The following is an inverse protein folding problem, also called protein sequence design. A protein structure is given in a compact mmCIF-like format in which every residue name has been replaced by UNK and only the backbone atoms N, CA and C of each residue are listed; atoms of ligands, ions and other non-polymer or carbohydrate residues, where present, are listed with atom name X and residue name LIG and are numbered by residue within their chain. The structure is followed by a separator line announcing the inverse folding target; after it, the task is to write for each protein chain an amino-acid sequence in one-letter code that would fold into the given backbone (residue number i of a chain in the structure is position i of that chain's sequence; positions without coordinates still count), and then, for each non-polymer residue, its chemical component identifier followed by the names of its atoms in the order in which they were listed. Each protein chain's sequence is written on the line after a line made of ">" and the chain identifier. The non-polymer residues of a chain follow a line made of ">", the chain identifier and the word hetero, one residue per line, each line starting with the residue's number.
data_IF_140246914861
#
_entry.id   IF_140246914861
#
_cell.length_a   1.000
_cell.length_b   1.000
_cell.length_c   1.000
_cell.angle_alpha   90.00
_cell.angle_beta   90.00
_cell.angle_gamma   90.00
#
_symmetry.space_group_name_H-M   'P 1'
#
loop_
_entity.id
_entity.type
_entity.pdbx_description
1 polymer ?
#
# COMPACT_ATOMS: atom_id res chain seq x y z
N UNK A 1 -15.93 -40.25 -5.41
CA UNK A 1 -15.49 -39.13 -5.11
C UNK A 1 -14.76 -38.45 -4.71
N UNK A 2 -14.25 -38.40 -3.73
CA UNK A 2 -13.50 -38.09 -2.45
C UNK A 2 -12.29 -38.22 -3.01
N UNK A 3 -11.47 -39.95 -2.82
CA UNK A 3 -10.49 -40.27 -3.16
C UNK A 3 -9.92 -39.34 -4.37
N UNK A 4 -10.53 -39.44 -5.25
CA UNK A 4 -10.46 -38.94 -6.91
C UNK A 4 -10.25 -37.57 -6.85
N UNK A 5 -10.47 -36.66 -5.93
CA UNK A 5 -10.35 -35.20 -5.79
C UNK A 5 -8.98 -35.29 -4.90
N UNK A 6 -8.28 -36.32 -4.37
CA UNK A 6 -7.39 -36.10 -3.39
C UNK A 6 -5.85 -36.45 -4.50
N UNK A 7 -5.65 -35.73 -5.05
CA UNK A 7 -4.78 -35.52 -6.05
C UNK A 7 -3.97 -34.38 -6.00
N UNK A 8 -2.63 -34.47 -6.47
CA UNK A 8 -1.52 -32.70 -6.71
C UNK A 8 -2.47 -32.30 -7.95
N UNK A 9 -2.82 -33.35 -8.89
CA UNK A 9 -3.11 -32.78 -10.41
C UNK A 9 -4.61 -33.08 -10.37
N UNK A 10 -5.76 -32.15 -10.70
CA UNK A 10 -7.30 -32.56 -11.38
C UNK A 10 -6.73 -33.70 -11.95
N UNK A 11 -7.89 -34.49 -11.74
CA UNK A 11 -8.44 -36.05 -12.49
C UNK A 11 -9.11 -35.44 -13.29
N UNK A 12 -9.17 -34.71 -14.31
CA UNK A 12 -9.81 -34.49 -15.33
C UNK A 12 -10.70 -35.92 -16.02
N UNK A 13 -10.11 -37.06 -15.84
CA UNK A 13 -11.16 -38.60 -16.28
C UNK A 13 -11.99 -38.53 -14.53
N UNK A 14 -11.98 -38.55 -13.77
CA UNK A 14 -13.03 -38.32 -13.01
C UNK A 14 -14.21 -36.79 -13.12
N UNK A 15 -13.53 -35.45 -13.42
CA UNK A 15 -14.16 -34.55 -13.54
C UNK A 15 -15.27 -34.94 -14.39
N UNK A 16 -14.98 -35.50 -15.75
CA UNK A 16 -15.82 -35.39 -17.02
C UNK A 16 -16.89 -36.64 -16.42
N UNK A 17 -16.40 -37.72 -15.50
CA UNK A 17 -17.25 -38.49 -15.60
C UNK A 17 -18.27 -37.73 -14.41
N UNK A 18 -18.11 -36.90 -13.69
CA UNK A 18 -19.01 -36.35 -12.65
C UNK A 18 -20.25 -36.01 -13.44
N UNK A 19 -21.53 -35.63 -12.76
CA UNK A 19 -22.73 -34.90 -13.29
C UNK A 19 -22.39 -33.40 -13.16
N UNK A 20 -22.81 -32.59 -14.48
CA UNK A 20 -22.61 -31.19 -13.84
C UNK A 20 -23.04 -30.10 -13.14
N UNK A 21 -24.36 -30.53 -12.07
CA UNK A 21 -24.11 -30.13 -10.92
C UNK A 21 -23.20 -30.32 -10.07
N UNK A 22 -22.31 -31.36 -10.26
CA UNK A 22 -21.62 -32.06 -8.56
C UNK A 22 -19.97 -31.83 -9.42
N UNK A 23 -19.77 -31.34 -10.79
CA UNK A 23 -18.56 -30.67 -11.36
C UNK A 23 -17.90 -29.30 -10.55
N UNK A 24 -18.88 -28.26 -10.31
CA UNK A 24 -18.90 -27.42 -8.89
C UNK A 24 -18.06 -27.96 -7.63
N UNK A 25 -18.42 -28.61 -7.02
CA UNK A 25 -18.32 -29.28 -5.85
C UNK A 25 -17.08 -30.09 -5.98
N UNK A 26 -16.96 -31.15 -6.85
CA UNK A 26 -15.75 -31.75 -7.32
C UNK A 26 -14.62 -30.85 -7.03
N UNK A 27 -14.37 -29.68 -7.97
CA UNK A 27 -13.35 -28.86 -7.80
C UNK A 27 -13.44 -28.01 -6.75
N UNK A 28 -14.20 -27.62 -5.99
CA UNK A 28 -14.31 -27.07 -4.41
C UNK A 28 -13.70 -28.10 -3.17
N UNK A 29 -13.85 -29.19 -3.80
CA UNK A 29 -12.97 -30.19 -2.73
C UNK A 29 -11.61 -30.39 -3.18
N UNK A 30 -11.56 -31.16 -4.37
CA UNK A 30 -10.00 -30.69 -4.40
C UNK A 30 -9.19 -29.45 -4.29
N UNK A 31 -9.99 -28.28 -4.76
CA UNK A 31 -9.13 -26.94 -4.21
C UNK A 31 -8.61 -26.97 -2.99
N UNK A 32 -10.00 -27.50 -1.46
CA UNK A 32 -9.86 -27.44 -0.31
C UNK A 32 -8.79 -28.41 0.14
N UNK A 33 -8.42 -29.48 -0.48
CA UNK A 33 -7.32 -30.60 -0.70
C UNK A 33 -6.47 -29.73 -1.20
N UNK A 34 -5.85 -29.64 -2.24
CA UNK A 34 -4.79 -28.56 -2.15
C UNK A 34 -4.74 -27.52 -1.12
N UNK A 35 -4.85 -26.78 -0.95
CA UNK A 35 -5.02 -25.66 0.31
C UNK A 35 -4.34 -26.30 1.45
N UNK A 36 -5.12 -27.70 1.83
CA UNK A 36 -4.59 -28.17 3.31
C UNK A 36 -3.12 -29.14 3.29
N UNK A 37 -2.94 -29.24 1.40
CA UNK A 37 -1.61 -30.38 1.22
C UNK A 37 -0.78 -28.85 0.61
N UNK A 38 -0.84 -28.63 -0.09
CA UNK A 38 0.42 -27.44 -0.36
C UNK A 38 1.09 -27.35 0.35
N UNK A 39 0.72 -26.99 1.97
CA UNK A 39 1.93 -26.27 3.00
C UNK A 39 2.44 -27.60 3.66
N UNK A 40 1.77 -29.10 3.41
CA UNK A 40 2.72 -30.16 3.60
C UNK A 40 3.55 -30.72 2.03
N UNK A 41 3.33 -30.47 1.15
CA UNK A 41 3.93 -30.23 0.14
C UNK A 41 5.31 -29.34 0.07
N UNK A 42 4.91 -28.46 0.70
CA UNK A 42 5.96 -27.35 1.15
C UNK A 42 7.43 -27.75 1.92
N UNK A 43 7.30 -29.14 3.37
CA UNK A 43 7.93 -29.73 3.49
C UNK A 43 8.66 -30.49 2.64
N UNK A 44 7.90 -31.30 1.73
CA UNK A 44 8.84 -32.22 0.70
C UNK A 44 9.63 -31.54 -0.16
N UNK A 45 8.98 -30.67 -0.73
CA UNK A 45 10.32 -29.69 -1.78
C UNK A 45 11.61 -28.52 -0.46
N UNK A 46 11.04 -28.62 1.09
CA UNK A 46 12.29 -28.25 1.79
C UNK A 46 13.34 -29.67 1.79
N UNK A 47 12.47 -30.64 1.31
CA UNK A 47 13.84 -31.69 1.05
C UNK A 47 13.97 -32.98 0.06
N UNK A 48 12.94 -32.21 -0.96
CA UNK A 48 13.30 -32.61 -2.84
C UNK A 48 14.18 -32.07 -3.58
N UNK A 49 14.37 -32.97 -4.73
CA UNK A 49 15.59 -32.30 -5.62
C UNK A 49 15.10 -30.96 -6.08
N UNK A 50 15.45 -30.22 -6.93
CA UNK A 50 15.51 -29.23 -6.98
C UNK A 50 15.19 -29.20 -8.29
N UNK A 51 15.69 -30.33 -9.09
CA UNK A 51 15.32 -30.73 -10.60
C UNK A 51 13.46 -30.44 -10.59
N UNK A 52 12.93 -31.07 -9.85
CA UNK A 52 11.32 -31.16 -10.20
C UNK A 52 10.39 -29.68 -10.28
N UNK A 53 11.53 -28.83 -9.08
CA UNK A 53 11.32 -27.60 -8.84
C UNK A 53 10.91 -27.17 -10.92
N UNK A 54 12.08 -26.89 -11.05
CA UNK A 54 12.49 -26.71 -12.50
C UNK A 54 11.31 -26.99 -13.37
N UNK A 55 11.04 -28.33 -13.38
CA UNK A 55 10.00 -28.77 -14.28
C UNK A 55 8.77 -28.57 -14.21
N UNK A 56 8.23 -28.01 -12.62
CA UNK A 56 7.25 -27.44 -12.56
C UNK A 56 6.89 -26.32 -12.96
N UNK A 57 7.53 -25.14 -12.79
CA UNK A 57 7.90 -23.91 -13.28
C UNK A 57 7.72 -23.88 -14.97
N UNK A 58 8.89 -25.05 -15.51
CA UNK A 58 8.47 -24.91 -17.07
C UNK A 58 7.27 -25.66 -17.66
N UNK A 59 6.55 -26.22 -16.54
CA UNK A 59 5.19 -26.97 -17.07
C UNK A 59 4.07 -25.38 -17.06
N UNK A 60 4.11 -25.02 -15.82
CA UNK A 60 3.15 -23.80 -15.80
C UNK A 60 3.39 -22.77 -17.00
N UNK A 61 5.04 -22.37 -16.94
CA UNK A 61 5.35 -21.63 -18.34
C UNK A 61 4.41 -22.02 -19.76
N UNK A 62 4.32 -23.31 -19.90
CA UNK A 62 4.19 -23.85 -20.85
C UNK A 62 2.38 -23.73 -21.01
N UNK A 63 1.78 -23.49 -20.31
CA UNK A 63 -0.02 -23.54 -19.95
C UNK A 63 0.41 -21.98 -20.29
N UNK A 64 1.25 -20.96 -19.83
CA UNK A 64 1.54 -19.73 -19.69
C UNK A 64 1.26 -18.94 -21.27
N UNK A 65 2.39 -19.74 -22.32
CA UNK A 65 2.29 -19.73 -23.72
C UNK A 65 1.03 -19.42 -24.63
N UNK A 66 0.13 -20.17 -23.62
CA UNK A 66 -1.35 -20.66 -24.76
C UNK A 66 -1.47 -18.85 -24.96
N UNK A 67 -2.32 -18.64 -25.84
CA UNK A 67 -3.40 -17.84 -26.55
C UNK A 67 -3.84 -17.53 -25.97
N UNK A 68 -5.18 -19.21 -25.38
CA UNK A 68 -6.61 -18.88 -25.44
C UNK A 68 -6.68 -18.60 -24.27
N UNK A 69 -7.71 -17.47 -24.11
CA UNK A 69 -8.10 -16.72 -22.95
C UNK A 69 -9.58 -17.06 -22.76
N UNK A 70 -10.11 -18.17 -23.72
CA UNK A 70 -11.33 -18.71 -23.58
C UNK A 70 -11.93 -18.54 -22.39
N UNK A 71 -13.05 -18.94 -21.46
CA UNK A 71 -13.97 -19.29 -20.38
C UNK A 71 -13.38 -20.23 -19.63
N UNK A 72 -13.31 -21.45 -20.89
CA UNK A 72 -12.87 -22.79 -20.60
C UNK A 72 -11.54 -22.87 -20.49
N UNK A 73 -10.50 -22.34 -21.02
CA UNK A 73 -9.16 -22.65 -20.84
C UNK A 73 -8.76 -21.46 -19.48
N UNK A 74 -9.22 -20.10 -19.88
CA UNK A 74 -8.91 -19.85 -18.27
C UNK A 74 -8.70 -19.81 -17.15
N UNK A 75 -9.18 -21.03 -16.27
CA UNK A 75 -9.15 -21.82 -15.30
C UNK A 75 -7.63 -21.93 -14.80
N UNK A 76 -7.29 -22.75 -16.11
CA UNK A 76 -6.24 -23.98 -15.94
C UNK A 76 -5.18 -22.80 -15.85
N UNK A 77 -4.87 -21.83 -16.79
CA UNK A 77 -3.96 -20.52 -16.79
C UNK A 77 -3.88 -20.15 -15.19
N UNK A 78 -5.16 -19.94 -14.66
CA UNK A 78 -4.71 -18.92 -13.36
C UNK A 78 -4.30 -20.15 -12.57
N UNK A 79 -4.35 -21.32 -12.51
CA UNK A 79 -4.51 -22.47 -11.83
C UNK A 79 -2.58 -23.25 -11.84
N UNK A 80 -2.06 -22.50 -12.73
CA UNK A 80 -0.73 -22.45 -13.57
C UNK A 80 -0.42 -21.22 -12.63
N UNK A 81 -0.92 -19.97 -12.89
CA UNK A 81 -0.03 -19.05 -12.31
C UNK A 81 0.03 -18.73 -10.78
N UNK A 82 -0.80 -19.20 -10.11
CA UNK A 82 -1.09 -19.66 -8.75
C UNK A 82 0.32 -20.86 -8.20
N UNK A 83 0.63 -21.76 -9.01
CA UNK A 83 1.49 -22.22 -8.90
C UNK A 83 2.62 -21.68 -8.66
N UNK A 84 2.94 -20.68 -9.88
CA UNK A 84 4.06 -20.28 -10.11
C UNK A 84 4.52 -19.23 -8.59
N UNK A 85 3.06 -18.38 -8.31
CA UNK A 85 3.33 -17.73 -7.25
C UNK A 85 3.44 -18.39 -5.92
N UNK A 86 2.92 -19.55 -6.22
CA UNK A 86 3.56 -20.41 -4.42
C UNK A 86 4.67 -20.92 -4.54
N UNK A 87 5.69 -20.98 -5.73
CA UNK A 87 6.80 -21.85 -5.60
C UNK A 87 7.99 -20.28 -5.73
N UNK A 88 6.91 -19.11 -6.22
CA UNK A 88 8.20 -17.84 -6.01
C UNK A 88 7.87 -17.46 -4.73
N UNK A 89 7.39 -17.33 -4.02
CA UNK A 89 7.09 -16.47 -2.63
C UNK A 89 7.80 -17.60 -1.39
N UNK A 90 7.53 -19.08 -2.01
CA UNK A 90 8.31 -19.86 -1.22
C UNK A 90 9.99 -20.52 -1.20
N UNK A 91 10.07 -21.00 -2.67
CA UNK A 91 11.41 -20.74 -2.85
C UNK A 91 11.99 -20.21 -3.70
N UNK A 92 11.67 -19.29 -4.12
CA UNK A 92 12.49 -17.86 -4.39
C UNK A 92 14.28 -18.05 -4.74
N UNK A 93 14.85 -18.54 -3.33
CA UNK A 93 15.95 -18.46 -3.41
C UNK A 93 16.73 -19.95 -3.89
N UNK A 94 15.88 -20.78 -4.32
CA UNK A 94 16.25 -22.14 -5.03
C UNK A 94 15.83 -22.08 -6.99
N UNK A 95 14.77 -21.03 -6.98
CA UNK A 95 14.39 -20.49 -8.37
C UNK A 95 15.99 -20.60 -9.46
N UNK A 96 16.75 -20.05 -8.87
CA UNK A 96 17.91 -19.26 -10.22
C UNK A 96 17.48 -18.32 -11.00
N UNK A 97 17.65 -18.01 -11.86
CA UNK A 97 16.91 -17.13 -13.30
C UNK A 97 15.80 -17.40 -14.00
N UNK A 98 15.34 -18.91 -13.41
CA UNK A 98 13.99 -19.21 -14.38
C UNK A 98 12.72 -18.45 -13.90
N UNK A 99 12.49 -17.78 -13.01
CA UNK A 99 11.65 -16.48 -12.88
C UNK A 99 11.44 -15.70 -14.26
N UNK A 100 12.46 -15.37 -14.73
CA UNK A 100 13.05 -14.50 -15.86
C UNK A 100 11.85 -14.90 -17.25
N UNK A 101 11.75 -16.00 -17.35
CA UNK A 101 11.01 -16.22 -18.24
C UNK A 101 9.24 -15.79 -17.70
N UNK A 102 8.79 -16.36 -16.67
CA UNK A 102 8.02 -16.58 -16.26
C UNK A 102 7.33 -15.37 -15.78
N UNK A 103 8.11 -14.35 -15.60
CA UNK A 103 7.97 -12.80 -15.78
C UNK A 103 7.75 -12.29 -17.71
N UNK A 104 8.57 -12.50 -18.36
CA UNK A 104 7.76 -12.48 -19.47
C UNK A 104 6.56 -12.86 -19.98
N UNK A 105 6.30 -13.85 -19.76
CA UNK A 105 4.91 -14.71 -20.34
C UNK A 105 4.08 -13.62 -19.25
N UNK A 106 4.19 -13.55 -18.11
CA UNK A 106 3.04 -12.53 -17.51
C UNK A 106 2.72 -11.26 -17.82
N UNK A 107 3.84 -10.54 -18.44
CA UNK A 107 3.79 -9.26 -18.27
C UNK A 107 3.01 -9.52 -19.91
N UNK A 108 3.73 -10.57 -21.00
CA UNK A 108 2.76 -10.38 -22.24
C UNK A 108 0.78 -10.98 -22.06
N UNK A 109 1.25 -11.42 -20.86
CA UNK A 109 -0.62 -11.87 -20.88
C UNK A 109 -1.00 -11.27 -19.72
N UNK A 110 -0.50 -9.87 -19.21
CA UNK A 110 -1.03 -8.53 -18.63
C UNK A 110 -1.73 -7.77 -19.42
N UNK A 111 -1.12 -7.40 -21.00
CA UNK A 111 -1.57 -6.65 -21.83
C UNK A 111 -2.65 -6.56 -22.25
N UNK A 112 -3.30 -7.67 -21.85
CA UNK A 112 -5.12 -8.51 -22.42
C UNK A 112 -5.96 -8.80 -21.63
N UNK A 113 -5.52 -9.08 -20.09
CA UNK A 113 -5.54 -9.94 -19.26
C UNK A 113 -7.53 -9.20 -18.90
N UNK A 114 -8.55 -10.00 -18.62
CA UNK A 114 -9.28 -9.41 -18.05
C UNK A 114 -9.15 -8.81 -16.52
N UNK A 115 -10.48 -8.82 -15.79
CA UNK A 115 -9.95 -7.49 -14.72
C UNK A 115 -9.71 -8.89 -13.67
N UNK A 116 -9.94 -9.90 -13.58
CA UNK A 116 -9.57 -10.89 -12.49
C UNK A 116 -7.90 -11.38 -13.15
N UNK A 117 -8.26 -11.59 -14.08
CA UNK A 117 -6.18 -11.92 -14.63
C UNK A 117 -5.32 -10.84 -14.29
N UNK A 118 -5.85 -9.54 -14.63
CA UNK A 118 -4.67 -8.24 -14.32
C UNK A 118 -4.20 -8.45 -12.55
N UNK A 119 -5.72 -9.11 -11.99
CA UNK A 119 -5.62 -9.06 -10.40
C UNK A 119 -4.61 -10.04 -9.83
N UNK A 120 -4.74 -11.28 -10.25
CA UNK A 120 -3.93 -12.35 -10.65
C UNK A 120 -2.53 -12.37 -10.32
N UNK A 121 -2.28 -12.13 -11.77
CA UNK A 121 -0.74 -11.66 -12.05
C UNK A 121 -0.03 -10.66 -11.52
N UNK A 122 -0.58 -9.04 -10.79
CA UNK A 122 -0.32 -8.40 -9.81
C UNK A 122 -0.20 -9.11 -8.37
N UNK A 123 -0.44 -10.23 -7.90
CA UNK A 123 -0.45 -10.86 -6.95
C UNK A 123 1.10 -12.31 -6.78
N UNK A 124 0.91 -12.15 -8.47
CA UNK A 124 2.14 -13.23 -8.72
C UNK A 124 3.24 -12.32 -8.64
N UNK A 125 3.22 -11.28 -9.26
CA UNK A 125 4.01 -10.64 -9.51
C UNK A 125 4.65 -10.06 -7.56
N UNK A 126 3.44 -9.51 -7.08
CA UNK A 126 4.13 -9.63 -5.71
C UNK A 126 4.60 -10.68 -4.16
N UNK A 127 4.44 -11.95 -4.87
CA UNK A 127 4.81 -12.91 -4.63
C UNK A 127 6.33 -13.62 -4.82
N UNK A 128 6.16 -13.23 -6.04
CA UNK A 128 7.86 -13.34 -6.89
C UNK A 128 9.13 -12.73 -6.29
N UNK A 129 8.39 -11.17 -6.11
CA UNK A 129 9.51 -10.14 -5.35
C UNK A 129 9.12 -10.80 -3.75
N UNK A 130 8.81 -10.92 -3.34
CA UNK A 130 8.73 -11.55 -1.84
C UNK A 130 9.90 -12.81 -1.69
N UNK A 131 9.05 -13.61 -2.50
CA UNK A 131 10.45 -14.87 -2.39
C UNK A 131 12.06 -14.78 -2.95
N UNK A 132 11.86 -13.63 -4.04
CA UNK A 132 13.07 -13.47 -4.47
C UNK A 132 13.77 -12.23 -4.04
N UNK A 133 13.50 -11.87 -3.36
CA UNK A 133 14.07 -10.02 -3.04
C UNK A 133 14.73 -9.55 -4.01
N UNK A 134 16.31 -8.98 -3.88
CA UNK A 134 17.13 -9.14 -4.31
C UNK A 134 17.60 -9.44 -5.65
N UNK A 135 16.88 -11.17 -5.24
CA UNK A 135 17.65 -11.98 -6.54
C UNK A 135 16.64 -12.09 -7.93
N UNK A 136 15.82 -10.75 -7.92
CA UNK A 136 14.82 -10.32 -8.73
C UNK A 136 15.28 -9.28 -9.34
N UNK A 137 16.41 -8.45 -8.94
CA UNK A 137 16.81 -7.08 -9.36
C UNK A 137 16.76 -6.67 -10.67
N UNK A 138 16.83 -8.18 -11.98
CA UNK A 138 17.14 -7.68 -13.04
C UNK A 138 15.42 -6.95 -13.41
N UNK A 139 14.05 -7.50 -13.00
CA UNK A 139 13.30 -7.09 -13.75
C UNK A 139 12.31 -5.93 -12.54
N UNK A 140 12.93 -5.54 -11.41
CA UNK A 140 12.86 -4.25 -10.64
C UNK A 140 12.07 -3.16 -10.87
N UNK A 141 12.59 -2.69 -12.48
CA UNK A 141 12.55 -1.11 -12.99
C UNK A 141 11.73 -1.76 -13.86
N UNK A 142 11.27 -2.66 -14.22
CA UNK A 142 9.99 -2.60 -15.73
C UNK A 142 8.58 -3.55 -14.55
N UNK A 143 9.14 -4.44 -13.65
CA UNK A 143 7.92 -4.20 -12.78
C UNK A 143 7.36 -2.84 -12.20
N UNK A 144 8.55 -2.18 -11.81
CA UNK A 144 7.61 -0.59 -11.10
C UNK A 144 6.97 -0.19 -12.02
N UNK A 145 7.25 0.15 -13.60
CA UNK A 145 6.62 0.84 -14.61
C UNK A 145 5.37 0.09 -14.58
N UNK A 146 5.29 -1.13 -14.88
CA UNK A 146 3.50 -1.94 -14.73
C UNK A 146 3.05 -1.46 -13.74
N UNK A 147 3.65 -1.85 -12.23
CA UNK A 147 2.86 -1.82 -11.27
C UNK A 147 1.85 -0.27 -11.54
N UNK A 148 2.72 0.76 -11.74
CA UNK A 148 2.24 2.12 -11.90
C UNK A 148 1.22 2.49 -12.59
N UNK A 149 0.96 1.63 -13.49
CA UNK A 149 -0.13 1.51 -14.70
C UNK A 149 -1.44 1.23 -14.25
N UNK A 150 -1.17 0.51 -13.15
CA UNK A 150 -2.66 -0.55 -12.47
C UNK A 150 -3.26 0.41 -11.28
N UNK A 151 -2.42 1.43 -10.43
CA UNK A 151 -2.61 1.83 -9.31
C UNK A 151 -4.22 2.63 -9.63
N UNK A 152 -4.29 3.11 -10.50
CA UNK A 152 -5.58 3.90 -10.50
C UNK A 152 -6.45 2.80 -11.65
N UNK A 153 -6.62 1.59 -11.71
CA UNK A 153 -7.66 0.66 -12.35
C UNK A 153 -8.65 0.83 -12.25
N UNK A 154 -9.43 1.35 -12.81
CA UNK A 154 -11.58 1.30 -12.67
C UNK A 154 -11.95 -0.28 -11.58
N UNK A 155 -10.91 -1.42 -11.39
CA UNK A 155 -11.18 -2.06 -10.75
C UNK A 155 -10.80 -2.50 -9.86
N UNK A 156 -11.22 -2.27 -8.13
CA UNK A 156 -10.59 -2.40 -7.26
C UNK A 156 -9.79 -3.00 -7.09
N UNK A 157 -10.32 -4.33 -6.88
CA UNK A 157 -9.25 -5.51 -6.68
C UNK A 157 -7.81 -5.55 -7.57
N UNK A 158 -7.86 -5.24 -9.20
CA UNK A 158 -6.81 -4.61 -9.64
C UNK A 158 -5.92 -3.46 -8.94
N UNK A 159 -6.58 -2.34 -8.65
CA UNK A 159 -6.10 -1.61 -7.72
C UNK A 159 -4.94 -1.98 -6.38
N UNK A 160 -5.72 -2.59 -5.37
CA UNK A 160 -5.52 -3.36 -4.46
C UNK A 160 -4.54 -4.36 -4.30
N UNK A 161 -4.10 -5.04 -6.11
CA UNK A 161 -3.36 -6.05 -6.75
C UNK A 161 -2.00 -5.17 -6.66
N UNK A 162 -2.10 -4.06 -7.27
CA UNK A 162 -0.99 -2.99 -8.05
C UNK A 162 -0.33 -2.76 -6.62
N UNK A 163 -1.40 -1.89 -5.45
CA UNK A 163 -0.85 -1.38 -4.35
C UNK A 163 0.15 -2.31 -3.56
N UNK A 164 -0.30 -3.24 -3.45
CA UNK A 164 0.03 -4.89 -2.53
C UNK A 164 1.44 -4.93 -3.36
N UNK A 165 1.37 -5.01 -4.78
CA UNK A 165 2.40 -5.42 -5.46
C UNK A 165 4.00 -4.42 -5.15
N UNK A 166 3.69 -3.05 -5.32
CA UNK A 166 4.38 -2.11 -5.05
C UNK A 166 4.72 -1.83 -3.54
N UNK A 167 4.02 -2.17 -2.85
CA UNK A 167 4.43 -2.09 -1.02
C UNK A 167 5.51 -3.12 -0.97
N UNK A 168 5.08 -4.55 -1.46
CA UNK A 168 6.50 -5.75 -1.27
C UNK A 168 7.81 -4.97 -2.65
N UNK A 169 7.87 -4.30 -3.22
CA UNK A 169 8.47 -3.99 -3.92
C UNK A 169 9.42 -3.07 -3.56
N UNK A 170 8.93 -1.75 -2.80
CA UNK A 170 9.56 -0.83 -2.16
C UNK A 170 11.11 -1.10 -1.04
N UNK A 171 11.16 -2.27 -0.25
CA UNK A 171 12.29 -2.57 0.21
C UNK A 171 13.11 -3.45 -0.48
N UNK A 172 12.84 -3.90 -1.56
CA UNK A 172 13.67 -4.59 -2.65
C UNK A 172 14.50 -3.85 -3.72
N UNK A 173 13.42 -2.83 -3.69
CA UNK A 173 13.82 -1.44 -4.93
C UNK A 173 14.38 -0.42 -4.33
N UNK A 174 15.97 -0.39 -4.14
CA UNK A 174 16.27 1.17 -2.87
C UNK A 174 16.01 2.52 -3.74
N UNK A 175 15.83 2.79 -4.98
CA UNK A 175 15.25 3.56 -5.77
C UNK A 175 13.90 4.04 -5.59
N UNK A 176 12.88 3.16 -5.49
CA UNK A 176 11.94 3.76 -4.96
C UNK A 176 12.19 4.88 -3.76
N UNK A 177 12.38 4.29 -2.94
CA UNK A 177 12.42 5.28 -1.28
C UNK A 177 13.44 6.20 -1.41
N UNK A 178 14.41 6.16 -2.30
CA UNK A 178 15.35 7.37 -2.55
C UNK A 178 15.57 8.73 -3.53
N UNK A 179 14.61 8.36 -4.56
CA UNK A 179 14.30 8.63 -6.01
C UNK A 179 12.74 9.24 -5.72
N UNK A 180 11.69 7.75 -6.18
CA UNK A 180 10.52 7.87 -6.13
C UNK A 180 9.49 8.26 -4.83
N UNK A 181 10.14 9.23 -3.76
CA UNK A 181 8.82 8.97 -2.78
C UNK A 181 7.12 10.48 -2.95
N UNK A 182 8.38 11.10 -3.26
CA UNK A 182 6.84 12.24 -4.02
C UNK A 182 6.11 11.74 -5.02
N UNK A 183 7.47 10.80 -6.15
CA UNK A 183 5.81 10.56 -7.10
C UNK A 183 5.19 9.41 -7.03
N UNK A 184 5.78 8.48 -6.31
CA UNK A 184 4.88 7.00 -5.55
C UNK A 184 3.51 8.17 -4.82
N UNK A 185 3.98 9.01 -3.93
CA UNK A 185 2.68 9.47 -3.01
C UNK A 185 2.05 10.10 -4.08
N UNK A 186 2.08 11.14 -4.97
CA UNK A 186 1.13 11.40 -5.87
C UNK A 186 0.31 10.49 -6.34
N UNK A 187 1.12 8.88 -7.09
CA UNK A 187 0.29 7.63 -7.25
C UNK A 187 -0.64 7.16 -6.19
N UNK A 188 -0.29 7.53 -5.32
CA UNK A 188 -1.31 6.98 -3.85
C UNK A 188 -2.36 7.98 -3.92
N UNK A 189 -2.19 8.95 -4.07
CA UNK A 189 -3.18 10.17 -3.98
C UNK A 189 -4.53 9.79 -5.02
N UNK A 190 -3.58 9.56 -6.18
CA UNK A 190 -4.64 9.37 -7.41
C UNK A 190 -5.46 8.26 -7.20
N UNK A 191 -4.91 7.44 -6.72
CA UNK A 191 -5.55 5.60 -6.27
C UNK A 191 -6.57 5.99 -5.37
N UNK A 192 -7.13 7.16 -4.26
CA UNK A 192 -7.76 7.36 -3.62
C UNK A 192 -8.81 8.13 -3.74
N UNK A 193 -8.64 8.37 -5.45
CA UNK A 193 -10.17 8.85 -6.17
C UNK A 193 -10.96 7.86 -6.35
N UNK A 194 -12.63 8.07 -5.90
CA UNK A 194 -13.66 6.98 -5.86
C UNK A 194 -13.44 5.63 -5.71
N UNK A 195 -12.10 5.44 -3.95
CA UNK A 195 -11.84 4.13 -3.86
C UNK A 195 -12.91 3.69 -2.76
N UNK A 196 -12.68 2.28 -2.62
CA UNK A 196 -13.67 2.13 -1.64
C UNK A 196 -12.34 1.87 -0.31
N UNK A 197 -13.09 1.27 0.63
CA UNK A 197 -12.38 0.88 2.36
C UNK A 197 -10.96 0.42 1.78
N UNK A 198 -11.04 -0.92 1.52
CA UNK A 198 -9.97 -1.69 0.72
C UNK A 198 -8.66 -0.56 0.44
N UNK A 199 -9.17 -0.25 -0.92
CA UNK A 199 -8.30 0.34 -1.72
C UNK A 199 -7.64 1.36 -0.93
N UNK A 200 -8.27 2.16 0.47
CA UNK A 200 -7.50 2.95 1.39
C UNK A 200 -6.65 2.11 1.99
N UNK A 201 -6.95 1.16 2.65
CA UNK A 201 -6.08 0.43 3.64
C UNK A 201 -4.36 -0.23 2.83
N UNK A 202 -4.75 -0.42 1.48
CA UNK A 202 -3.71 -0.62 0.86
C UNK A 202 -2.58 0.64 0.40
N UNK A 203 -3.36 1.44 -0.01
CA UNK A 203 -2.37 2.91 0.04
C UNK A 203 -1.99 3.46 1.39
N UNK A 204 -2.71 3.46 2.57
CA UNK A 204 -2.19 3.58 3.79
C UNK A 204 -0.74 2.82 4.33
N UNK A 205 -1.03 1.44 3.75
CA UNK A 205 0.38 0.40 4.04
C UNK A 205 1.70 0.63 3.11
N UNK A 206 1.02 0.91 2.13
CA UNK A 206 2.00 1.51 1.28
C UNK A 206 2.72 2.38 1.58
N UNK A 207 2.07 3.86 2.01
CA UNK A 207 2.54 5.19 2.41
C UNK A 207 3.44 4.44 3.65
N UNK A 208 3.37 3.83 4.72
CA UNK A 208 4.19 3.20 5.83
C UNK A 208 5.48 2.45 5.56
N UNK A 209 5.43 1.68 4.41
CA UNK A 209 6.39 0.99 4.18
C UNK A 209 7.44 1.83 3.60
N UNK A 210 6.81 2.91 2.38
CA UNK A 210 7.67 3.66 1.92
C UNK A 210 8.21 4.67 2.60
N UNK A 211 7.37 5.35 3.59
CA UNK A 211 8.28 6.55 4.73
C UNK A 211 8.78 5.56 5.52
N UNK A 212 8.71 4.67 5.82
CA UNK A 212 9.89 4.12 6.88
C UNK A 212 11.05 3.85 6.17
N UNK A 213 11.27 3.15 4.82
CA UNK A 213 11.93 2.75 4.30
C UNK A 213 12.99 4.20 3.91
N UNK A 214 12.46 5.37 3.55
CA UNK A 214 12.75 6.58 3.07
C UNK A 214 13.30 7.18 4.64
N UNK A 215 12.97 7.20 5.75
CA UNK A 215 13.35 7.60 6.78
C UNK A 215 14.19 6.86 7.68
N UNK A 216 14.54 5.46 7.56
CA UNK A 216 15.75 4.35 7.96
C UNK A 216 15.72 3.53 6.99
N UNK A 217 16.63 3.75 5.83
CA UNK A 217 17.52 2.81 5.13
C UNK A 217 17.31 1.63 5.43
N UNK A 218 16.99 0.23 4.97
CA UNK A 218 17.89 -1.03 5.68
C UNK A 218 18.80 -0.84 5.23
N UNK A 219 19.95 -1.33 6.30
CA UNK A 219 21.32 -0.90 6.50
C UNK A 219 21.96 -2.07 5.83
N UNK A 220 21.32 -3.27 5.29
CA UNK A 220 21.84 -4.25 4.47
C UNK A 220 21.58 -4.23 3.12
N UNK A 221 21.07 -2.98 2.90
CA UNK A 221 20.80 -3.18 1.35
C UNK A 221 21.36 -1.79 0.52
N UNK A 222 22.85 -0.75 1.55
CA UNK A 222 22.75 0.00 0.83
C UNK A 222 24.58 -0.90 0.43
N UNK A 223 24.67 0.15 -0.91
CA UNK A 223 26.23 -0.31 -1.65
C UNK A 223 27.14 -0.12 -0.66
N UNK A 224 28.37 -0.88 -0.09
CA UNK A 224 29.12 -0.38 0.97
C UNK A 224 30.00 0.55 -0.35
N UNK A 225 29.85 1.81 -0.24
CA UNK A 225 30.58 2.61 -1.17
C UNK A 225 31.42 3.58 0.26
N UNK A 226 32.83 3.53 -0.03
CA UNK A 226 33.53 4.12 0.77
C UNK A 226 33.64 5.64 -0.21
N UNK A 227 32.38 6.29 -0.64
CA UNK A 227 32.49 8.26 -0.83
C UNK A 227 31.26 8.89 -0.69
N UNK A 228 31.52 9.64 -0.15
CA UNK A 228 30.72 11.16 0.37
C UNK A 228 29.68 11.65 -0.73
N UNK A 229 28.43 10.36 -1.09
CA UNK A 229 27.01 10.46 -1.53
C UNK A 229 26.64 9.83 -0.60
N UNK A 230 25.96 10.26 0.47
CA UNK A 230 25.18 10.20 1.14
C UNK A 230 23.71 9.81 0.40
N UNK A 231 22.99 8.74 0.09
CA UNK A 231 21.68 9.46 -0.50
C UNK A 231 21.07 10.11 0.87
N UNK A 232 20.31 11.15 0.42
CA UNK A 232 19.56 12.06 1.67
C UNK A 232 18.46 11.16 2.09
N UNK A 233 19.03 10.67 3.67
CA UNK A 233 17.69 10.42 4.09
C UNK A 233 16.57 11.24 4.44
N UNK A 234 15.24 11.08 4.42
CA UNK A 234 14.35 11.89 4.15
C UNK A 234 14.09 11.87 5.50
N UNK A 235 13.30 13.20 5.90
CA UNK A 235 12.95 13.95 7.44
C UNK A 235 11.44 13.26 7.78
N UNK A 236 11.40 13.39 8.69
CA UNK A 236 9.69 12.83 9.49
C UNK A 236 8.86 14.00 8.58
N UNK A 237 9.70 15.14 9.69
CA UNK A 237 8.77 16.88 8.49
C UNK A 237 8.37 16.55 6.90
N UNK A 238 9.57 15.99 6.07
CA UNK A 238 9.07 15.69 5.02
C UNK A 238 8.13 14.55 4.71
N UNK A 239 8.28 13.28 5.38
CA UNK A 239 6.92 12.62 5.34
C UNK A 239 5.69 13.33 5.29
N UNK A 240 5.34 13.61 7.02
CA UNK A 240 4.08 14.49 7.25
C UNK A 240 3.65 15.14 6.57
N UNK A 241 4.67 16.23 5.63
CA UNK A 241 4.82 17.11 5.14
C UNK A 241 3.97 16.97 3.74
N UNK A 242 4.42 15.91 3.25
CA UNK A 242 4.08 14.80 2.09
C UNK A 242 2.13 14.89 2.50
N UNK A 243 1.68 14.09 3.31
CA UNK A 243 0.29 13.68 4.01
C UNK A 243 -0.26 15.11 4.10
N UNK A 244 -0.01 15.62 4.82
CA UNK A 244 -0.58 17.25 5.25
C UNK A 244 -0.53 17.80 3.66
N UNK A 245 0.03 17.91 2.72
CA UNK A 245 -0.25 18.78 1.21
C UNK A 245 -1.13 17.57 1.06
N UNK A 246 -1.04 16.11 0.66
CA UNK A 246 -2.38 15.36 0.12
C UNK A 246 -3.59 15.70 0.58
N UNK A 247 -3.26 15.70 2.28
CA UNK A 247 -4.89 15.63 3.25
C UNK A 247 -5.83 16.96 2.85
N UNK A 248 -5.01 19.03 2.77
CA UNK A 248 -5.10 19.47 2.33
C UNK A 248 -6.10 20.06 0.98
N UNK A 249 -5.03 19.33 -0.07
CA UNK A 249 -5.03 20.11 -1.49
C UNK A 249 -5.97 18.98 -2.13
N UNK A 250 -5.63 17.87 -2.10
CA UNK A 250 -5.85 16.40 -2.60
C UNK A 250 -4.75 15.91 -3.31
N UNK A 251 -4.67 15.35 -4.68
CA UNK A 251 -3.97 14.59 -5.79
C UNK A 251 -3.25 15.24 -6.75
N UNK A 252 -3.51 15.10 -7.77
CA UNK A 252 -1.96 15.51 -8.66
C UNK A 252 -2.05 17.60 -9.31
N UNK A 253 -3.29 17.62 -9.00
CA UNK A 253 -3.31 19.09 -8.98
C UNK A 253 -3.23 20.30 -8.01
N UNK A 254 -2.82 19.63 -6.41
CA UNK A 254 -2.57 19.77 -4.91
C UNK A 254 -0.73 20.19 -5.46
N UNK A 255 -0.15 19.50 -5.51
CA UNK A 255 1.38 19.74 -5.68
C UNK A 255 1.92 20.39 -5.89
N UNK A 256 1.59 20.83 -7.35
CA UNK A 256 1.87 21.91 -8.08
C UNK A 256 1.82 23.16 -7.75
N UNK A 257 0.82 23.07 -6.31
CA UNK A 257 0.48 24.65 -5.90
C UNK A 257 0.71 25.02 -5.05
N UNK A 258 1.52 26.30 -4.91
CA UNK A 258 2.91 26.69 -4.03
C UNK A 258 1.70 26.82 -2.38
N UNK A 259 0.52 26.44 -2.68
CA UNK A 259 -0.70 27.16 -1.24
C UNK A 259 -0.99 26.01 -0.09
N UNK A 260 -0.47 26.49 1.04
CA UNK A 260 -0.16 25.86 2.22
C UNK A 260 -1.89 25.38 2.83
N UNK A 261 -2.83 25.99 2.34
CA UNK A 261 -3.94 26.40 3.16
C UNK A 261 -5.56 24.92 1.80
N UNK A 262 -6.07 24.91 2.81
CA UNK A 262 -7.21 23.71 2.23
C UNK A 262 -7.86 24.07 0.88
N UNK A 263 -8.47 23.60 0.21
CA UNK A 263 -9.65 23.59 -0.71
C UNK A 263 -10.42 23.20 -0.49
N UNK A 264 -11.79 23.43 -1.42
CA UNK A 264 -13.34 22.67 -1.89
C UNK A 264 -12.95 21.70 -2.82
N UNK A 265 -13.86 21.05 -2.36
CA UNK A 265 -14.41 19.80 -3.65
C UNK A 265 -13.89 18.50 -3.84
N UNK A 266 -14.49 17.47 -3.74
CA UNK A 266 -13.75 15.88 -4.51
C UNK A 266 -13.11 15.18 -3.46
N UNK A 267 -12.38 15.71 -2.51
CA UNK A 267 -11.63 15.20 -1.50
C UNK A 267 -11.43 14.53 -0.33
N UNK A 268 -13.18 14.08 -0.25
CA UNK A 268 -13.24 13.25 0.93
C UNK A 268 -12.18 11.80 0.66
N UNK A 269 -12.57 11.26 -0.20
CA UNK A 269 -11.56 9.83 -0.12
C UNK A 269 -10.61 9.68 0.07
N UNK A 270 -10.10 10.89 -0.61
CA UNK A 270 -8.19 11.28 -0.39
C UNK A 270 -8.01 11.81 1.47
N UNK A 271 -8.80 12.78 1.58
CA UNK A 271 -8.82 12.69 3.12
C UNK A 271 -8.97 11.76 4.05
N UNK A 272 -10.04 10.72 4.08
CA UNK A 272 -9.61 9.33 4.50
C UNK A 272 -8.79 8.57 4.54
N UNK A 273 -8.55 8.49 3.38
CA UNK A 273 -7.60 7.35 2.80
C UNK A 273 -6.26 8.20 3.63
N UNK A 274 -6.05 9.60 3.66
CA UNK A 274 -4.44 9.97 3.73
C UNK A 274 -4.94 9.85 5.75
N UNK A 275 -5.89 9.91 6.37
CA UNK A 275 -6.29 9.65 7.40
C UNK A 275 -5.66 8.30 8.06
N UNK A 276 -6.21 7.64 7.29
CA UNK A 276 -6.04 6.01 7.81
C UNK A 276 -4.17 5.87 7.18
N UNK A 277 -3.61 6.44 6.09
CA UNK A 277 -2.11 6.30 6.23
C UNK A 277 -1.22 7.03 7.64
N UNK A 278 -1.82 7.70 7.92
CA UNK A 278 -1.29 8.66 9.21
C UNK A 278 -0.99 7.69 10.47
N UNK A 279 -2.50 7.08 10.37
CA UNK A 279 -2.51 5.92 11.71
C UNK A 279 -1.61 4.96 11.76
N UNK A 280 -1.26 4.41 10.77
CA UNK A 280 -0.79 3.04 10.07
C UNK A 280 0.50 3.74 9.60
N UNK A 281 0.94 4.66 9.22
CA UNK A 281 2.96 5.00 9.72
C UNK A 281 2.65 5.19 11.44
N UNK A 282 2.49 5.69 11.99
CA UNK A 282 2.49 6.06 13.07
C UNK A 282 2.22 4.63 13.84
N UNK A 283 1.74 3.65 13.59
CA UNK A 283 1.27 2.22 14.41
C UNK A 283 3.13 2.07 13.78
N UNK A 284 3.34 1.80 12.27
CA UNK A 284 4.53 1.18 11.86
C UNK A 284 6.00 1.96 12.55
N UNK A 285 5.95 3.16 12.94
CA UNK A 285 7.12 3.95 13.55
C UNK A 285 6.86 3.58 15.42
N UNK A 286 5.45 2.71 15.83
CA UNK A 286 5.87 2.14 16.67
C UNK A 286 5.57 3.10 17.89
N UNK A 287 5.47 2.25 19.39
CA UNK A 287 4.73 3.80 20.77
C UNK A 287 5.52 4.38 21.09
N UNK A 288 6.80 3.95 21.14
CA UNK A 288 8.17 4.59 21.78
C UNK A 288 8.64 5.91 20.71
N UNK A 289 8.34 5.40 19.83
CA UNK A 289 9.08 6.94 18.06
C UNK A 289 8.05 7.73 18.53
N UNK A 290 6.79 7.46 19.34
CA UNK A 290 5.17 8.28 19.15
C UNK A 290 5.66 8.97 20.43
N UNK A 291 5.87 8.30 21.48
CA UNK A 291 6.18 8.89 22.51
C UNK A 291 7.48 9.70 22.90
N UNK A 292 8.63 9.79 22.34
CA UNK A 292 9.46 10.88 21.90
C UNK A 292 9.30 12.05 20.90
N UNK A 293 8.17 11.73 19.90
CA UNK A 293 7.77 12.71 19.14
C UNK A 293 6.45 13.59 19.08
N UNK A 294 5.65 13.44 20.64
CA UNK A 294 4.67 13.38 20.51
C UNK A 294 4.17 14.68 20.00
N UNK A 295 5.19 15.76 21.07
CA UNK A 295 5.02 17.46 20.92
C UNK A 295 4.90 17.59 19.03
N UNK A 296 6.01 17.58 18.27
CA UNK A 296 5.83 17.37 16.99
C UNK A 296 4.39 16.92 15.99
N UNK A 297 3.88 15.50 16.33
CA UNK A 297 3.06 14.80 15.89
C UNK A 297 1.78 16.31 16.38
N UNK A 298 1.21 15.99 17.31
CA UNK A 298 0.53 17.29 18.46
C UNK A 298 0.36 17.95 17.38
N UNK A 299 1.53 19.52 17.24
CA UNK A 299 1.41 20.60 16.71
C UNK A 299 1.22 20.27 14.92
N UNK A 300 1.77 19.15 14.71
CA UNK A 300 1.69 18.68 13.10
C UNK A 300 -0.16 18.71 13.07
N UNK A 301 -0.91 17.81 13.59
CA UNK A 301 -2.03 17.35 13.38
C UNK A 301 -2.69 18.66 13.66
N UNK A 302 -2.39 20.22 15.17
CA UNK A 302 -3.17 21.19 15.10
C UNK A 302 -2.80 22.18 14.01
N UNK A 303 -1.48 22.10 13.04
CA UNK A 303 -1.77 23.05 12.01
C UNK A 303 -2.12 22.14 10.77
N UNK A 304 -2.73 21.26 10.42
CA UNK A 304 -4.13 20.86 9.83
C UNK A 304 -5.18 21.65 9.85
N UNK A 305 -5.91 21.77 11.07
CA UNK A 305 -6.54 21.73 11.55
C UNK A 305 -7.11 23.50 11.49
N UNK A 306 -5.43 24.14 11.70
CA UNK A 306 -5.41 26.06 11.68
C UNK A 306 -5.82 25.93 10.02
N UNK A 307 -4.70 25.11 8.92
CA UNK A 307 -4.99 25.45 7.66
C UNK A 307 -6.22 25.20 7.08
N UNK A 308 -7.42 24.42 7.76
CA UNK A 308 -8.79 24.48 6.99
C UNK A 308 -9.81 25.79 7.91
N UNK A 309 -8.74 26.38 8.39
CA UNK A 309 -9.43 27.60 9.01
C UNK A 309 -10.54 28.50 7.79
N UNK A 310 -9.60 28.74 7.02
CA UNK A 310 -10.12 29.87 5.91
C UNK A 310 -11.22 29.54 5.16
N UNK A 311 -11.90 28.58 5.47
CA UNK A 311 -13.17 27.31 5.06
C UNK A 311 -14.02 27.49 6.16
N UNK A 312 -13.50 27.72 7.62
CA UNK A 312 -14.18 27.87 8.93
C UNK A 312 -15.08 29.24 8.72
N UNK A 313 -14.77 29.94 8.50
CA UNK A 313 -15.65 31.60 8.39
C UNK A 313 -16.47 31.75 6.93
N UNK A 314 -17.31 30.87 6.45
CA UNK A 314 -18.38 31.51 5.78
C UNK A 314 -19.62 31.24 5.34
N UNK A 315 -20.17 31.94 5.09
CA UNK A 315 -21.83 31.43 4.75
C UNK A 315 -22.00 30.76 4.22
N UNK A 316 -21.36 29.49 3.60
CA UNK A 316 -21.15 28.51 2.27
C UNK A 316 -21.44 26.82 3.55
N UNK A 317 -22.18 26.38 3.15
CA UNK A 317 -22.97 25.23 4.31
C UNK A 317 -21.88 23.75 4.16
N UNK A 318 -21.47 23.32 2.35
CA UNK A 318 -20.86 22.97 1.90
C UNK A 318 -19.57 22.70 2.59
N UNK A 319 -18.79 24.28 2.72
CA UNK A 319 -17.63 24.65 3.11
C UNK A 319 -17.71 24.21 5.06
N UNK A 320 -18.70 24.58 5.38
CA UNK A 320 -19.04 24.30 6.59
C UNK A 320 -18.55 22.60 6.79
N UNK A 321 -19.21 22.08 6.19
CA UNK A 321 -19.18 20.75 6.62
C UNK A 321 -17.82 19.84 6.03
N UNK A 322 -17.15 20.90 5.45
CA UNK A 322 -15.64 20.24 4.83
C UNK A 322 -14.69 20.47 6.09
N UNK A 323 -15.40 21.58 6.62
CA UNK A 323 -14.23 21.70 7.97
C UNK A 323 -14.88 20.60 9.39
N UNK A 324 -15.87 20.68 9.07
CA UNK A 324 -16.58 19.71 10.31
C UNK A 324 -15.47 18.10 9.79
N UNK A 325 -15.73 17.90 9.05
CA UNK A 325 -15.64 16.53 8.15
C UNK A 325 -13.60 16.49 8.55
N UNK A 326 -12.87 17.38 7.89
CA UNK A 326 -11.59 17.69 8.35
C UNK A 326 -11.39 17.38 9.39
N UNK A 327 -11.81 18.15 11.04
CA UNK A 327 -12.04 17.98 12.21
C UNK A 327 -12.13 16.28 12.73
N UNK A 328 -13.02 15.30 12.09
CA UNK A 328 -13.70 14.12 12.32
C UNK A 328 -12.10 13.31 11.83
N UNK A 329 -11.83 13.38 10.73
CA UNK A 329 -10.47 13.16 10.41
C UNK A 329 -9.04 12.98 11.12
N UNK A 330 -9.34 14.62 11.79
CA UNK A 330 -8.01 14.79 12.50
C UNK A 330 -7.86 13.97 13.89
N UNK A 331 -9.63 14.26 14.45
CA UNK A 331 -10.04 13.07 15.92
C UNK A 331 -9.87 11.88 15.60
N UNK A 332 -10.14 11.05 14.45
CA UNK A 332 -9.58 9.32 13.78
C UNK A 332 -8.15 9.28 14.10
N UNK A 333 -7.43 10.24 13.83
CA UNK A 333 -5.91 10.16 13.54
C UNK A 333 -5.82 10.01 15.30
N UNK A 334 -5.78 11.03 16.37
CA UNK A 334 -5.54 11.06 17.47
C UNK A 334 -5.82 9.99 18.56
N UNK A 335 -7.08 10.35 17.96
CA UNK A 335 -8.06 8.44 18.91
C UNK A 335 -7.21 7.19 18.14
N UNK A 336 -7.09 6.60 16.88
CA UNK A 336 -6.09 5.89 16.53
C UNK A 336 -4.47 5.39 16.57
N UNK A 337 -4.27 6.48 16.79
CA UNK A 337 -2.78 6.93 17.16
C UNK A 337 -2.63 6.94 18.90
N UNK A 338 -2.97 8.37 19.35
CA UNK A 338 -2.45 8.59 20.83
C UNK A 338 -3.51 7.82 22.19
N UNK A 339 -4.76 7.18 21.35
CA UNK A 339 -5.87 6.85 22.30
C UNK A 339 -5.36 5.03 22.50
N UNK A 340 -5.20 4.71 21.35
CA UNK A 340 -4.99 3.55 21.50
C UNK A 340 -3.03 2.51 21.51
N UNK A 341 -2.34 3.61 21.15
CA UNK A 341 -0.71 3.22 20.78
C UNK A 341 -0.16 3.44 22.30
N UNK A 342 -0.44 4.67 22.53
CA UNK A 342 0.32 4.92 24.02
C UNK A 342 -0.26 4.81 25.66
N UNK A 343 0.50 4.52 26.30
CA UNK A 343 0.39 4.07 27.59
C UNK A 343 -0.27 5.61 28.22
N UNK A 344 -1.35 4.91 29.31
CA UNK A 344 -1.91 6.64 29.95
C UNK A 344 -1.21 7.67 30.38
N UNK A 345 0.21 7.78 31.08
CA UNK A 345 1.13 8.58 31.54
C UNK A 345 1.40 9.72 30.21
N UNK A 346 1.48 8.55 28.87
CA UNK A 346 1.99 9.15 27.62
C UNK A 346 1.15 10.63 26.92
N UNK A 347 -0.56 9.57 27.12
CA UNK A 347 -1.34 10.07 27.62
C UNK A 347 -2.03 11.09 27.73
N UNK A 348 -1.37 11.42 29.26
CA UNK A 348 -1.62 12.58 29.64
C UNK A 348 -0.67 13.56 29.21
N UNK A 349 1.24 13.60 28.72
CA UNK A 349 1.49 14.34 28.33
C UNK A 349 1.32 15.07 27.11
N UNK A 350 0.33 14.26 25.96
CA UNK A 350 0.22 14.92 25.14
C UNK A 350 -1.34 15.75 25.31
N UNK A 351 -2.03 15.46 26.36
CA UNK A 351 -3.01 16.22 26.77
C UNK A 351 -2.49 17.54 27.18
N UNK A 352 -1.18 17.75 28.32
CA UNK A 352 -0.58 18.98 28.26
C UNK A 352 -0.15 19.49 27.31
N UNK A 353 0.23 19.10 26.40
CA UNK A 353 0.85 19.54 24.76
C UNK A 353 -0.50 20.09 24.22
N UNK A 354 -1.38 19.90 24.04
CA UNK A 354 -2.72 19.89 23.85
C UNK A 354 -3.18 21.19 24.10
N UNK A 355 -3.04 21.11 25.71
CA UNK A 355 -3.33 22.44 26.59
C UNK A 355 -2.42 23.75 25.88
N UNK A 356 -1.33 23.51 26.02
CA UNK A 356 -0.35 24.47 25.84
C UNK A 356 -0.29 25.03 24.54
N UNK A 357 -1.07 24.31 23.34
CA UNK A 357 -1.47 24.82 21.82
C UNK A 357 -2.19 25.44 22.18
N UNK A 358 -3.57 24.96 22.92
CA UNK A 358 -4.48 26.21 23.27
C UNK A 358 -4.82 27.34 23.86
N UNK A 359 -3.86 27.39 24.72
CA UNK A 359 -3.46 28.71 25.62
C UNK A 359 -2.60 29.60 24.93
N UNK A 360 -1.82 29.28 23.70
CA UNK A 360 -1.65 30.18 23.11
C UNK A 360 -2.14 30.46 22.04
N UNK A 361 -2.98 29.73 21.21
CA UNK A 361 -3.93 29.93 20.30
C UNK A 361 -4.99 31.49 20.69
N UNK A 362 -5.34 30.99 22.31
CA UNK A 362 -6.10 31.84 23.16
C UNK A 362 -5.06 33.19 22.87
N UNK A 363 -4.40 32.94 23.64
CA UNK A 363 -3.23 34.53 23.49
C UNK A 363 -2.59 35.53 22.66
N UNK A 364 -2.90 34.49 21.52
CA UNK A 364 -2.96 35.30 20.20
C UNK A 364 -4.07 35.68 19.91
N UNK A 365 -5.23 35.85 20.23
CA UNK A 365 -6.57 36.23 19.78
C UNK A 365 -6.53 37.83 20.84
N UNK A 366 -5.95 37.14 22.06
CA UNK A 366 -5.92 38.46 23.06
C UNK A 366 -5.30 39.39 23.01
N UNK A 367 -3.62 39.05 22.00
CA UNK A 367 -2.87 40.10 21.28
C UNK A 367 -3.53 40.95 20.44
N UNK A 368 -3.89 40.37 19.12
CA UNK A 368 -5.05 40.71 18.29
C UNK A 368 -6.13 41.96 18.52
N UNK A 369 -6.62 41.99 19.54
CA UNK A 369 -7.53 42.65 19.95
C UNK A 369 -7.38 43.63 20.52
N UNK A 370 -5.87 43.78 21.39
CA UNK A 370 -5.33 44.64 22.09
C UNK A 370 -4.59 45.69 20.73
N UNK A 371 -4.51 45.18 20.04
CA UNK A 371 -3.87 45.88 18.70
C UNK A 371 -4.82 46.71 17.78
N UNK A 372 -5.92 46.31 17.97
CA UNK A 372 -6.93 46.96 17.09
C UNK A 372 -7.31 47.77 18.39
N UNK A 373 -7.44 47.55 19.60
CA UNK A 373 -7.62 48.50 20.38
C UNK A 373 -6.91 50.04 20.74
N UNK A 374 -5.60 49.90 20.69
CA UNK A 374 -4.68 51.04 20.43
C UNK A 374 -4.63 51.57 18.50
N UNK A 375 -5.06 50.67 17.75
CA UNK A 375 -4.90 51.49 16.20
C UNK A 375 -6.68 52.79 16.21
N UNK A 376 -7.64 52.41 16.90
CA UNK A 376 -8.65 53.25 17.26
C UNK A 376 -8.64 54.29 18.24
N UNK A 377 -7.41 54.13 19.25
CA UNK A 377 -7.19 55.32 20.24
C UNK A 377 -6.09 56.26 19.57
N UNK A 378 -5.98 56.21 18.50
CA UNK A 378 -4.70 57.40 17.85
C UNK A 378 -5.69 58.41 16.82
N UNK A 379 -6.91 58.82 17.24
CA UNK A 379 -7.81 59.80 16.54
C UNK A 379 -7.47 61.21 17.01
#
# INVERSE_FOLDING_TARGET
>A
MIEQSNSLLLNEEALNLCADPKKPVFIYEWLRYLDRILPAAQKIYSVGDTYSLFETINFCNDILKGRDDSPTHLPVKLAALQCLGAMYETLGRLVGRSYEESFHLMIKWLKNAESQGRAELLHTFAKLVKGLGFGASSIHKDLYKIVKGHMSDRVMAVRIAALNCLTVLVPEYVFLYTNEVESISTLCFKALESSNYEVRLAVARLFAVLFCAAMDPPKSRLPATNSKTQSKVMSVEECFGILSHGFLRGGIGGFLKTGTVAVTGGQKETRIGVALAYVTLIRELGPLWLEKNHVFVTKHLMELTTKAGPLAYTNNVNQADEVVYMRRCVGYILRGTVGTILGEHAQIAVCKQLGAILADCINSFGKLRAADSKSYGQK
#
